data_IF_361112383314
#
_entry.id   IF_361112383314
#
_cell.length_a   1.000
_cell.length_b   1.000
_cell.length_c   1.000
_cell.angle_alpha   90.00
_cell.angle_beta   90.00
_cell.angle_gamma   90.00
#
_symmetry.space_group_name_H-M   'P 1'
#
loop_
_entity.id
_entity.type
_entity.pdbx_description
1 polymer ?
#
# COMPACT_ATOMS: atom_id res chain seq x y z
N UNK A 1 13.86 -16.35 12.23
CA UNK A 1 13.35 -16.53 10.69
C UNK A 1 13.84 -15.86 9.24
N UNK A 2 15.10 -15.99 8.83
CA UNK A 2 15.93 -15.51 7.98
C UNK A 2 16.01 -16.59 6.79
N UNK A 3 15.82 -17.91 6.67
CA UNK A 3 15.19 -18.60 5.72
C UNK A 3 14.46 -18.76 4.75
N UNK A 4 13.25 -17.66 5.02
CA UNK A 4 12.05 -17.82 3.68
C UNK A 4 12.86 -16.42 2.85
N UNK A 5 13.69 -15.67 4.04
CA UNK A 5 13.78 -14.49 3.01
C UNK A 5 14.68 -14.60 2.28
N UNK A 6 16.01 -15.39 2.97
CA UNK A 6 17.25 -15.66 1.45
C UNK A 6 16.83 -16.08 0.70
N UNK A 7 15.84 -17.25 0.40
CA UNK A 7 15.48 -18.21 -0.29
C UNK A 7 14.59 -17.36 -1.59
N UNK A 8 13.52 -15.88 -0.64
CA UNK A 8 13.21 -14.89 -1.86
C UNK A 8 14.52 -14.05 -2.31
N UNK A 9 15.52 -13.62 -2.07
CA UNK A 9 16.39 -12.99 -1.94
C UNK A 9 17.56 -13.55 -3.10
N UNK A 10 17.50 -14.79 -2.57
CA UNK A 10 18.34 -15.97 -3.92
C UNK A 10 17.48 -15.92 -5.39
N UNK A 11 15.92 -16.27 -5.38
CA UNK A 11 15.06 -16.14 -6.27
C UNK A 11 15.01 -14.89 -7.07
N UNK A 12 14.78 -13.95 -6.35
CA UNK A 12 14.90 -12.68 -7.18
C UNK A 12 16.14 -12.12 -7.79
N UNK A 13 17.42 -12.63 -6.90
CA UNK A 13 18.59 -12.45 -7.68
C UNK A 13 18.98 -13.23 -8.84
N UNK A 14 18.58 -14.75 -8.87
CA UNK A 14 18.66 -15.66 -9.97
C UNK A 14 17.67 -15.49 -11.06
N UNK A 15 16.26 -14.64 -10.60
CA UNK A 15 15.79 -14.02 -11.97
C UNK A 15 16.07 -13.02 -12.96
N UNK A 16 16.79 -12.17 -12.14
CA UNK A 16 17.62 -10.71 -12.45
C UNK A 16 18.31 -11.15 -13.33
N UNK A 17 19.57 -12.23 -13.27
CA UNK A 17 20.56 -11.63 -13.10
C UNK A 17 20.98 -13.40 -14.68
N UNK A 18 20.05 -14.37 -14.02
CA UNK A 18 20.03 -15.27 -14.96
C UNK A 18 18.54 -15.06 -15.89
N UNK A 19 17.86 -14.41 -16.49
CA UNK A 19 16.80 -14.46 -16.66
C UNK A 19 16.66 -15.51 -17.63
N UNK A 20 17.88 -15.46 -18.32
CA UNK A 20 17.04 -16.34 -20.06
C UNK A 20 16.70 -17.71 -19.74
N UNK A 21 17.00 -18.45 -18.03
CA UNK A 21 16.86 -19.87 -17.58
C UNK A 21 15.43 -19.47 -17.35
N UNK A 22 14.55 -18.58 -16.87
CA UNK A 22 13.25 -18.60 -17.26
C UNK A 22 12.53 -17.94 -18.34
N UNK A 23 13.15 -17.12 -19.49
CA UNK A 23 12.81 -16.60 -20.36
C UNK A 23 12.43 -17.58 -21.28
N UNK A 24 13.39 -18.66 -21.44
CA UNK A 24 13.40 -19.77 -22.70
C UNK A 24 12.32 -20.65 -22.21
N UNK A 25 12.13 -21.24 -21.20
CA UNK A 25 11.03 -22.00 -20.87
C UNK A 25 9.82 -21.53 -20.99
N UNK A 26 9.51 -20.30 -20.71
CA UNK A 26 8.03 -19.84 -20.25
C UNK A 26 7.77 -19.31 -21.78
N UNK A 27 8.77 -19.54 -22.61
CA UNK A 27 8.03 -19.08 -23.88
C UNK A 27 7.87 -20.01 -25.31
N UNK A 28 8.75 -21.70 -24.39
CA UNK A 28 8.02 -22.66 -25.09
C UNK A 28 7.12 -23.16 -24.84
N UNK A 29 6.82 -22.79 -23.46
CA UNK A 29 5.23 -23.12 -23.09
C UNK A 29 3.89 -21.92 -23.95
N UNK A 30 4.11 -20.98 -23.52
CA UNK A 30 3.42 -20.13 -24.84
C UNK A 30 3.65 -20.27 -26.05
N UNK A 31 4.29 -20.69 -26.83
CA UNK A 31 4.08 -20.70 -28.33
C UNK A 31 3.71 -22.28 -28.68
N UNK A 32 4.32 -23.14 -27.60
CA UNK A 32 3.16 -24.45 -27.71
C UNK A 32 1.61 -24.43 -27.17
N UNK A 33 1.31 -23.46 -26.59
CA UNK A 33 -0.16 -23.20 -26.39
C UNK A 33 -1.27 -22.41 -27.04
N UNK A 34 -0.55 -21.64 -27.48
CA UNK A 34 -1.15 -21.11 -28.96
C UNK A 34 -0.63 -21.37 -30.58
N UNK A 35 0.11 -22.21 -30.47
CA UNK A 35 0.44 -22.78 -31.72
C UNK A 35 1.33 -21.68 -33.04
N UNK A 36 1.96 -20.90 -32.08
CA UNK A 36 3.11 -19.82 -32.98
C UNK A 36 4.19 -20.25 -33.17
N UNK A 37 4.11 -20.30 -34.36
CA UNK A 37 5.81 -20.91 -34.90
C UNK A 37 6.72 -20.14 -33.71
N UNK A 38 7.72 -20.61 -33.43
CA UNK A 38 9.02 -20.22 -32.38
C UNK A 38 9.80 -19.85 -33.35
N UNK A 39 10.18 -19.70 -34.43
CA UNK A 39 11.19 -19.32 -35.45
C UNK A 39 10.65 -17.94 -36.10
N UNK A 40 9.90 -16.88 -35.25
CA UNK A 40 9.80 -15.40 -35.98
C UNK A 40 11.09 -14.64 -35.09
N UNK A 41 11.36 -14.11 -36.34
CA UNK A 41 12.77 -13.03 -36.38
C UNK A 41 12.61 -12.20 -35.14
N UNK A 42 11.27 -11.87 -34.37
CA UNK A 42 11.36 -11.14 -33.59
C UNK A 42 11.55 -11.51 -32.28
N UNK A 43 11.49 -12.92 -32.13
CA UNK A 43 11.61 -13.87 -30.87
C UNK A 43 13.04 -14.09 -30.73
N UNK A 44 13.62 -13.89 -31.62
CA UNK A 44 15.33 -13.99 -31.67
C UNK A 44 16.45 -12.63 -31.01
N UNK A 45 15.35 -11.95 -31.67
CA UNK A 45 15.85 -10.40 -31.09
C UNK A 45 15.35 -10.16 -29.74
N UNK A 46 14.57 -10.86 -29.09
CA UNK A 46 13.82 -10.67 -27.66
C UNK A 46 14.88 -11.38 -27.13
N UNK A 47 14.89 -12.61 -27.28
CA UNK A 47 16.35 -13.30 -26.50
C UNK A 47 17.72 -12.78 -26.36
N UNK A 48 17.93 -12.57 -27.76
CA UNK A 48 19.48 -11.30 -27.67
C UNK A 48 19.64 -10.46 -26.97
N UNK A 49 18.50 -9.41 -27.10
CA UNK A 49 17.99 -8.25 -25.74
C UNK A 49 18.34 -8.51 -24.35
N UNK A 50 17.15 -9.90 -23.74
CA UNK A 50 17.46 -10.53 -22.75
C UNK A 50 18.91 -11.08 -21.97
N UNK A 51 19.50 -11.73 -22.99
CA UNK A 51 20.67 -12.62 -23.11
C UNK A 51 22.26 -11.17 -22.84
N UNK A 52 21.37 -9.60 -23.48
CA UNK A 52 22.56 -8.91 -23.50
C UNK A 52 22.22 -7.84 -22.16
N UNK A 53 21.51 -7.88 -21.69
CA UNK A 53 20.54 -7.32 -20.37
C UNK A 53 21.33 -8.15 -18.97
N UNK A 54 21.26 -9.81 -19.56
CA UNK A 54 21.88 -10.87 -18.02
C UNK A 54 23.35 -10.36 -18.08
N UNK A 55 23.80 -9.94 -19.30
CA UNK A 55 25.75 -10.09 -19.15
C UNK A 55 25.74 -8.60 -18.54
N UNK A 56 25.45 -7.96 -18.98
CA UNK A 56 25.56 -6.35 -18.49
C UNK A 56 25.35 -6.37 -17.11
N UNK A 57 24.14 -7.10 -16.42
CA UNK A 57 23.67 -6.77 -15.06
C UNK A 57 25.17 -7.72 -14.27
N UNK A 58 25.34 -8.87 -14.57
CA UNK A 58 26.36 -9.97 -14.41
C UNK A 58 28.10 -9.36 -14.51
N UNK A 59 28.57 -8.49 -15.28
CA UNK A 59 29.42 -7.50 -14.97
C UNK A 59 29.33 -6.42 -14.45
N UNK A 60 28.26 -5.66 -14.16
CA UNK A 60 27.71 -4.85 -13.17
C UNK A 60 28.08 -5.54 -11.69
N UNK A 61 27.58 -6.89 -11.37
CA UNK A 61 27.90 -7.37 -10.20
C UNK A 61 29.43 -7.43 -9.97
N UNK A 62 29.68 -8.32 -11.11
CA UNK A 62 30.75 -8.65 -10.64
C UNK A 62 31.94 -7.83 -10.66
N UNK A 63 31.84 -6.24 -11.14
CA UNK A 63 32.64 -4.68 -11.07
C UNK A 63 32.47 -4.97 -9.82
N UNK A 64 31.34 -4.87 -9.40
CA UNK A 64 30.78 -3.90 -8.04
C UNK A 64 31.40 -4.92 -6.83
N UNK A 65 31.74 -6.19 -7.06
CA UNK A 65 32.28 -7.41 -6.11
C UNK A 65 33.82 -6.68 -5.93
N UNK A 66 34.44 -6.76 -6.81
CA UNK A 66 35.71 -6.57 -6.97
C UNK A 66 35.93 -5.35 -6.84
N UNK A 67 35.20 -4.05 -6.91
CA UNK A 67 35.37 -2.32 -6.12
C UNK A 67 35.26 -2.88 -4.72
N UNK A 68 34.47 -3.00 -4.30
CA UNK A 68 34.56 -3.68 -2.89
C UNK A 68 35.75 -4.23 -2.02
N UNK A 69 35.94 -5.36 -2.96
CA UNK A 69 36.75 -5.94 -2.55
C UNK A 69 37.83 -5.36 -2.37
N UNK A 70 38.12 -4.78 -3.45
CA UNK A 70 39.53 -3.37 -3.91
C UNK A 70 39.32 -2.67 -2.81
N UNK A 71 37.97 -1.93 -1.75
CA UNK A 71 38.35 -0.81 -1.09
C UNK A 71 38.55 -1.67 0.08
N UNK A 72 38.26 -2.84 0.24
CA UNK A 72 38.15 -3.41 1.62
C UNK A 72 39.78 -4.01 2.20
N UNK A 73 40.67 -3.89 0.93
CA UNK A 73 41.66 -4.11 1.03
C UNK A 73 42.65 -3.11 1.25
N UNK A 74 42.18 -1.95 0.49
CA UNK A 74 42.73 -0.77 0.85
C UNK A 74 42.57 0.08 2.00
N UNK A 75 41.38 -0.13 2.80
CA UNK A 75 40.96 0.56 3.93
C UNK A 75 41.58 -0.21 4.98
N UNK A 76 41.49 -1.83 4.67
CA UNK A 76 42.34 -2.24 5.99
C UNK A 76 42.98 -2.15 6.91
N UNK A 77 43.80 -0.96 6.72
CA UNK A 77 45.07 -0.86 7.75
C UNK A 77 44.77 1.31 8.09
N UNK A 78 42.79 0.99 7.93
CA UNK A 78 42.62 2.48 8.59
C UNK A 78 41.63 2.36 9.71
N UNK A 79 42.21 3.20 10.70
CA UNK A 79 41.11 3.23 12.24
C UNK A 79 40.12 3.49 11.37
N UNK A 80 38.89 3.12 11.54
CA UNK A 80 37.67 3.80 11.21
C UNK A 80 37.15 3.98 12.87
N UNK A 81 36.93 5.11 12.96
CA UNK A 81 36.44 6.19 14.13
C UNK A 81 34.94 6.21 14.20
N UNK A 82 34.02 5.67 15.01
CA UNK A 82 32.88 5.69 15.27
C UNK A 82 32.18 7.36 15.95
N UNK A 83 31.47 8.02 15.54
CA UNK A 83 30.97 9.32 16.68
C UNK A 83 29.49 9.13 15.99
N UNK A 84 29.13 10.61 17.48
CA UNK A 84 27.74 10.86 17.23
C UNK A 84 27.34 11.46 16.17
N UNK A 85 26.09 11.07 14.72
CA UNK A 85 25.96 11.89 13.99
C UNK A 85 25.46 12.78 13.64
N UNK A 86 24.90 13.50 15.16
CA UNK A 86 24.88 14.89 15.33
C UNK A 86 25.76 15.65 16.05
N UNK A 87 26.96 15.16 16.34
CA UNK A 87 27.86 15.20 17.53
C UNK A 87 28.19 16.93 17.57
N UNK A 88 27.85 18.00 16.68
CA UNK A 88 28.31 19.13 16.32
C UNK A 88 26.66 20.16 17.51
N UNK A 89 25.44 19.14 17.86
CA UNK A 89 24.53 19.79 18.13
C UNK A 89 23.80 18.85 19.99
N UNK A 90 23.92 17.78 19.28
CA UNK A 90 23.59 16.66 20.69
C UNK A 90 24.25 15.82 20.72
N UNK A 91 25.10 15.34 21.63
CA UNK A 91 26.19 13.95 21.62
C UNK A 91 25.25 13.14 22.07
N UNK A 92 23.86 12.73 22.68
CA UNK A 92 23.53 12.11 23.32
C UNK A 92 22.29 11.38 22.33
N UNK A 93 22.88 10.87 21.75
CA UNK A 93 21.59 10.14 20.32
C UNK A 93 20.89 9.44 21.31
N UNK A 94 19.25 9.76 20.95
CA UNK A 94 18.13 8.85 21.20
C UNK A 94 17.19 8.45 19.93
N UNK A 95 16.63 7.58 19.61
CA UNK A 95 15.74 7.06 18.68
C UNK A 95 15.04 7.98 18.41
N UNK A 96 14.77 8.63 19.03
CA UNK A 96 13.80 10.25 19.09
C UNK A 96 13.74 11.02 17.98
N UNK A 97 15.46 11.13 18.08
CA UNK A 97 16.12 12.45 17.29
C UNK A 97 16.04 11.66 15.66
N UNK A 98 15.67 10.72 15.43
CA UNK A 98 15.57 10.25 13.90
C UNK A 98 14.39 10.59 13.27
N UNK A 99 14.58 10.83 11.97
CA UNK A 99 13.67 11.20 10.64
C UNK A 99 12.30 9.83 11.06
N UNK A 100 10.99 9.91 11.34
CA UNK A 100 10.40 9.30 11.31
C UNK A 100 9.76 8.97 9.57
N UNK A 101 9.36 7.43 9.62
CA UNK A 101 8.28 7.35 8.48
C UNK A 101 7.69 8.46 7.69
N UNK A 102 6.82 8.49 8.91
CA UNK A 102 5.43 10.08 8.63
C UNK A 102 6.47 11.37 8.28
N UNK A 103 7.52 11.66 8.65
CA UNK A 103 7.89 12.68 8.59
C UNK A 103 9.04 12.70 7.57
N UNK A 104 9.51 11.51 6.99
CA UNK A 104 9.95 11.70 5.52
C UNK A 104 9.02 11.86 4.13
N UNK A 105 7.72 11.31 4.92
CA UNK A 105 6.80 11.13 3.86
C UNK A 105 5.34 12.56 3.35
N UNK A 106 6.10 13.12 4.33
CA UNK A 106 5.34 14.31 4.99
C UNK A 106 5.08 15.74 3.91
N UNK A 107 6.42 15.58 2.85
CA UNK A 107 6.14 16.71 1.99
C UNK A 107 5.36 16.37 0.82
N UNK A 108 5.61 14.55 0.87
CA UNK A 108 4.54 14.17 -0.32
C UNK A 108 3.56 14.26 0.04
N UNK A 109 3.09 13.66 1.02
CA UNK A 109 1.30 13.49 1.64
C UNK A 109 0.94 15.39 1.73
N UNK A 110 1.62 16.11 1.61
CA UNK A 110 1.25 17.77 1.90
C UNK A 110 1.11 17.61 0.06
N UNK A 111 1.83 17.16 -0.89
CA UNK A 111 1.51 17.46 -2.57
C UNK A 111 0.05 16.52 -2.90
N UNK A 112 -0.37 15.62 -1.81
CA UNK A 112 -1.29 14.48 -2.11
C UNK A 112 -2.44 14.53 -1.57
N UNK A 113 -2.52 15.49 -1.12
CA UNK A 113 -3.80 16.41 0.13
C UNK A 113 -4.90 15.88 -0.82
N UNK A 114 -5.40 16.31 -2.22
CA UNK A 114 -6.09 16.06 -2.34
C UNK A 114 -6.93 14.47 -2.70
N UNK A 115 -6.12 13.85 -2.75
CA UNK A 115 -6.30 12.35 -2.48
C UNK A 115 -6.36 11.45 -1.43
N UNK A 116 -5.25 12.03 -0.59
CA UNK A 116 -5.16 11.13 0.65
C UNK A 116 -5.54 11.68 1.74
N UNK A 117 -6.23 12.94 1.99
CA UNK A 117 -6.64 13.31 2.85
C UNK A 117 -6.67 13.40 4.11
N UNK A 118 -4.69 13.57 4.31
CA UNK A 118 -4.31 13.23 5.92
C UNK A 118 -4.08 14.74 6.62
N UNK A 119 -4.74 14.81 7.47
CA UNK A 119 -4.87 15.56 8.93
C UNK A 119 -3.62 15.71 9.53
N UNK A 120 -3.10 16.96 9.79
CA UNK A 120 -2.34 17.11 10.76
C UNK A 120 -2.50 18.20 12.53
N UNK A 121 -2.61 17.62 13.66
CA UNK A 121 -2.64 18.16 14.51
C UNK A 121 -1.48 19.06 15.02
N UNK A 122 -0.69 20.26 14.84
CA UNK A 122 0.39 21.04 15.14
C UNK A 122 -0.43 21.33 16.36
N UNK A 123 0.54 21.55 17.54
CA UNK A 123 -0.07 22.82 18.24
C UNK A 123 0.81 23.99 18.31
N UNK A 124 0.35 25.18 18.20
CA UNK A 124 0.99 26.32 17.83
C UNK A 124 1.25 26.94 19.25
N UNK A 125 2.48 27.10 19.32
CA UNK A 125 3.28 27.57 20.31
C UNK A 125 3.69 29.12 20.79
N UNK A 126 2.90 29.61 21.30
CA UNK A 126 2.44 30.97 21.62
C UNK A 126 4.07 31.66 21.51
N UNK A 127 4.16 33.00 20.87
CA UNK A 127 6.11 33.58 20.91
C UNK A 127 6.11 33.94 21.92
N UNK A 128 5.20 34.48 23.31
CA UNK A 128 5.63 34.97 24.72
C UNK A 128 5.89 33.69 25.41
N UNK A 129 5.33 32.72 25.41
CA UNK A 129 5.60 31.59 26.42
C UNK A 129 7.14 31.20 26.68
N UNK A 130 7.47 31.17 27.64
CA UNK A 130 8.72 31.02 27.61
C UNK A 130 8.85 29.29 28.11
N UNK A 131 8.04 28.64 29.10
CA UNK A 131 7.72 27.38 29.15
C UNK A 131 6.92 26.55 28.50
N UNK A 132 6.41 26.70 27.35
CA UNK A 132 5.61 26.06 26.74
C UNK A 132 5.28 24.86 27.07
N UNK A 133 4.29 24.39 27.50
CA UNK A 133 3.87 22.64 27.57
C UNK A 133 4.40 21.80 26.72
N UNK A 134 4.60 20.40 26.82
CA UNK A 134 4.89 20.09 25.55
C UNK A 134 3.94 19.42 24.49
N UNK A 135 4.60 20.35 23.28
CA UNK A 135 3.45 20.14 22.14
C UNK A 135 2.98 18.58 21.33
N UNK A 136 1.62 18.43 21.65
CA UNK A 136 1.25 17.00 21.24
C UNK A 136 1.04 17.38 19.46
N UNK A 137 2.06 15.94 18.70
CA UNK A 137 1.88 15.91 17.18
C UNK A 137 1.53 15.03 17.20
N UNK A 138 0.31 15.06 15.87
CA UNK A 138 -0.65 13.88 15.89
C UNK A 138 -0.68 14.21 14.42
N UNK A 139 -0.94 12.81 13.83
CA UNK A 139 -1.32 13.04 12.57
C UNK A 139 -2.19 11.54 11.73
N UNK A 140 -3.04 11.73 11.50
CA UNK A 140 -4.24 10.85 10.93
C UNK A 140 -4.71 11.29 9.68
N UNK A 141 -4.77 9.53 8.93
CA UNK A 141 -5.02 9.80 7.30
C UNK A 141 -6.22 8.98 7.43
N UNK A 142 -7.38 9.42 6.77
CA UNK A 142 -8.83 9.50 6.58
C UNK A 142 -9.18 8.45 5.20
N UNK A 143 -9.21 7.61 5.24
CA UNK A 143 -10.15 6.60 3.73
C UNK A 143 -11.00 7.05 3.65
N UNK A 144 -10.74 8.21 2.41
CA UNK A 144 -11.72 8.44 1.45
C UNK A 144 -12.71 7.76 1.14
N UNK A 145 -12.56 6.87 0.61
CA UNK A 145 -12.75 6.04 -0.15
C UNK A 145 -13.84 4.74 1.07
N UNK A 146 -13.39 4.53 1.90
CA UNK A 146 -14.11 4.01 3.44
C UNK A 146 -14.80 4.69 3.93
N UNK A 147 -14.52 5.86 3.97
CA UNK A 147 -15.66 6.88 4.32
C UNK A 147 -16.92 7.11 3.59
N UNK A 148 -16.57 7.46 2.68
CA UNK A 148 -18.07 7.99 1.40
C UNK A 148 -18.51 6.77 0.85
N UNK A 149 -18.07 5.81 0.10
CA UNK A 149 -18.59 4.71 -0.54
C UNK A 149 -18.92 3.76 0.72
N UNK A 150 -18.59 3.06 1.84
CA UNK A 150 -18.79 1.90 2.84
C UNK A 150 -19.21 2.75 3.70
N UNK A 151 -18.48 3.43 4.87
CA UNK A 151 -18.90 3.45 5.97
C UNK A 151 -20.71 4.30 5.46
N UNK A 152 -20.09 5.41 5.27
CA UNK A 152 -21.83 6.43 5.17
C UNK A 152 -22.95 5.89 3.97
N UNK A 153 -23.03 4.96 3.05
CA UNK A 153 -23.99 4.05 2.73
C UNK A 153 -24.65 3.49 3.59
N UNK A 154 -23.70 2.49 4.22
CA UNK A 154 -23.64 1.31 5.06
C UNK A 154 -24.07 1.72 6.55
N UNK A 155 -23.96 3.14 7.08
CA UNK A 155 -24.73 3.74 8.27
C UNK A 155 -26.23 4.47 7.57
N UNK A 156 -26.19 4.92 7.00
CA UNK A 156 -27.60 5.35 6.28
C UNK A 156 -29.31 3.88 5.86
N UNK A 157 -27.92 2.98 5.44
CA UNK A 157 -28.79 1.86 5.02
C UNK A 157 -29.49 1.14 6.93
N UNK A 158 -28.09 1.29 7.72
CA UNK A 158 -28.44 0.62 8.82
C UNK A 158 -29.56 1.62 9.66
N UNK A 159 -29.69 3.12 9.56
CA UNK A 159 -30.88 3.67 10.00
C UNK A 159 -31.83 3.31 9.40
N UNK A 160 -32.01 3.11 7.99
CA UNK A 160 -33.39 2.69 7.79
C UNK A 160 -33.48 1.48 8.09
N UNK A 161 -32.91 0.82 7.77
CA UNK A 161 -33.56 -0.71 9.03
C UNK A 161 -34.00 -0.59 10.09
N UNK A 162 -32.82 0.05 10.66
CA UNK A 162 -33.23 0.49 12.08
C UNK A 162 -34.67 0.86 12.27
N UNK A 163 -35.42 2.12 11.26
CA UNK A 163 -36.28 2.06 11.43
C UNK A 163 -37.51 1.53 11.22
N UNK A 164 -37.01 0.76 9.98
CA UNK A 164 -38.22 -0.80 9.54
C UNK A 164 -38.34 -1.16 10.43
N UNK A 165 -37.43 -1.81 11.40
CA UNK A 165 -37.30 -3.11 12.69
C UNK A 165 -38.47 -2.82 13.74
N UNK A 166 -38.86 -1.18 13.65
CA UNK A 166 -39.91 -0.60 14.74
C UNK A 166 -41.32 -1.15 14.41
N UNK A 167 -41.58 -1.53 13.05
CA UNK A 167 -42.69 -2.09 13.14
C UNK A 167 -42.81 -3.91 13.28
N UNK A 168 -41.80 -4.03 13.72
CA UNK A 168 -41.45 -5.65 14.36
C UNK A 168 -41.94 -5.34 15.58
N UNK A 169 -43.37 -5.14 16.32
CA UNK A 169 -43.66 -4.63 17.09
C UNK A 169 -43.86 -5.75 18.60
N UNK A 170 -43.59 -7.42 18.03
CA UNK A 170 -44.08 -8.58 18.86
C UNK A 170 -45.35 -8.53 19.33
N UNK A 171 -46.61 -7.93 18.53
CA UNK A 171 -47.94 -7.73 19.10
C UNK A 171 -48.48 -8.43 18.26
N UNK A 172 -49.31 -9.26 18.31
CA UNK A 172 -49.93 -10.00 17.04
C UNK A 172 -50.86 -8.91 16.64
N UNK A 173 -51.57 -8.35 17.37
CA UNK A 173 -52.50 -7.17 16.84
C UNK A 173 -52.13 -6.20 15.31
N UNK A 174 -50.85 -5.86 16.06
CA UNK A 174 -50.25 -4.93 14.62
C UNK A 174 -50.25 -5.63 13.57
N UNK A 175 -49.98 -6.88 13.63
CA UNK A 175 -49.43 -7.61 12.46
C UNK A 175 -51.06 -8.16 11.45
N UNK A 176 -51.95 -8.36 12.33
CA UNK A 176 -53.18 -8.37 11.92
C UNK A 176 -53.78 -7.11 11.19
N UNK A 177 -53.42 -6.18 11.75
CA UNK A 177 -53.60 -4.67 11.02
C UNK A 177 -52.87 -4.74 9.98
N UNK A 178 -51.37 -4.88 9.85
CA UNK A 178 -50.84 -4.26 8.60
C UNK A 178 -51.57 -5.43 7.37
N UNK A 179 -51.59 -6.59 7.68
CA UNK A 179 -52.35 -7.18 6.90
C UNK A 179 -53.56 -6.74 6.24
N UNK A 180 -54.42 -6.27 6.81
CA UNK A 180 -55.79 -5.71 6.61
C UNK A 180 -55.37 -4.25 5.63
N UNK A 181 -54.80 -3.68 6.48
CA UNK A 181 -54.34 -2.54 6.05
C UNK A 181 -53.90 -2.32 4.46
N UNK A 182 -52.90 -3.19 3.77
CA UNK A 182 -52.56 -3.88 2.64
C UNK A 182 -53.81 -4.23 2.11
N UNK A 183 -54.67 -5.14 2.13
CA UNK A 183 -55.78 -5.59 1.64
C UNK A 183 -56.55 -4.34 1.37
N UNK A 184 -56.54 -3.08 1.81
CA UNK A 184 -57.78 -2.44 1.28
C UNK A 184 -56.57 -1.53 0.64
N UNK A 185 -55.58 -1.32 0.69
CA UNK A 185 -54.74 -0.73 -0.12
C UNK A 185 -54.82 -1.20 -1.13
N UNK A 186 -54.60 -2.69 -1.66
CA UNK A 186 -54.49 -2.81 -3.19
C UNK A 186 -55.69 -3.23 -3.60
N UNK A 187 -57.24 -3.15 -2.97
CA UNK A 187 -58.29 -3.00 -3.43
C UNK A 187 -58.63 -1.46 -3.93
N UNK A 188 -58.16 -0.91 -3.54
CA UNK A 188 -58.30 0.58 -3.91
C UNK A 188 -57.20 1.05 -5.06
N UNK A 189 -56.50 0.80 -5.34
CA UNK A 189 -55.16 0.68 -6.04
C UNK A 189 -55.91 -0.25 -7.53
N UNK A 190 -56.75 -1.02 -7.31
CA UNK A 190 -57.14 -1.67 -8.55
C UNK A 190 -58.68 -1.23 -8.84
N UNK A 191 -59.23 -0.93 -7.76
CA UNK A 191 -60.44 0.27 -7.95
C UNK A 191 -60.19 1.36 -9.01
N UNK A 192 -58.89 1.69 -8.57
CA UNK A 192 -58.59 3.05 -9.61
C UNK A 192 -58.35 2.85 -10.60
N UNK A 193 -57.93 1.84 -10.87
CA UNK A 193 -57.28 1.32 -12.18
C UNK A 193 -55.59 1.88 -12.10
N UNK A 194 -55.17 1.75 -11.07
CA UNK A 194 -53.66 2.73 -10.74
C UNK A 194 -52.64 1.35 -10.69
N UNK A 195 -53.43 -0.03 -10.81
CA UNK A 195 -52.71 -1.42 -10.91
C UNK A 195 -53.42 -2.44 -11.67
#
# INVERSE_FOLDING_TARGET
>A
MLWPLAVITFLMTAIGVASLFFVKPLFQIVSGMFKIDADLPEFSKYILNVENISIVSGVFIVLTILLLIWRNLHLRNKTVESGPTWGCGYTAPDARLQYTATSYADNLAGLAQPVLNTTKQEPEIPQNDLFPQPPAFKTESHDVIQENWIDKPTSKLAELLKKMARMQTGRIEHYILYAFAFMILIFILTYFNLL
#
